data_IF_611643378625
#
_entry.id   IF_611643378625
#
_cell.length_a   1.000
_cell.length_b   1.000
_cell.length_c   1.000
_cell.angle_alpha   90.00
_cell.angle_beta   90.00
_cell.angle_gamma   90.00
#
_symmetry.space_group_name_H-M   'P 1'
#
loop_
_entity.id
_entity.type
_entity.pdbx_description
1 polymer ?
#
# COMPACT_ATOMS: atom_id res chain seq x y z
N UNK A 1 1.05 -7.27 -25.33
CA UNK A 1 0.56 -7.89 -23.98
C UNK A 1 0.69 -6.12 -23.58
N UNK A 2 -0.01 -5.54 -23.00
CA UNK A 2 0.31 -4.37 -22.20
C UNK A 2 1.04 -4.31 -21.24
N UNK A 3 2.08 -3.44 -21.52
CA UNK A 3 3.35 -3.66 -20.46
C UNK A 3 2.61 -2.98 -18.86
N UNK A 4 2.84 -3.53 -17.92
CA UNK A 4 2.34 -3.20 -17.10
C UNK A 4 3.08 -1.78 -16.63
N UNK A 5 1.99 -0.44 -16.19
CA UNK A 5 2.51 0.64 -15.82
C UNK A 5 3.28 0.60 -14.82
N UNK A 6 3.76 1.75 -14.52
CA UNK A 6 4.86 2.15 -13.14
C UNK A 6 4.36 1.76 -11.83
N UNK A 7 3.25 1.88 -11.41
CA UNK A 7 2.23 1.90 -10.25
C UNK A 7 2.41 0.16 -9.94
N UNK A 8 2.17 -0.18 -11.13
CA UNK A 8 1.72 -1.52 -10.81
C UNK A 8 3.13 -2.38 -10.92
N UNK A 9 3.85 -2.15 -11.03
CA UNK A 9 5.39 -2.75 -11.29
C UNK A 9 5.73 -2.83 -9.89
N UNK A 10 5.85 -1.69 -9.32
CA UNK A 10 6.14 -1.47 -7.80
C UNK A 10 5.59 -1.80 -6.73
N UNK A 11 3.87 -2.67 -7.19
CA UNK A 11 3.07 -3.08 -6.14
C UNK A 11 3.41 -4.65 -6.29
N UNK A 12 3.89 -5.00 -7.86
CA UNK A 12 4.70 -6.38 -7.68
C UNK A 12 5.89 -6.68 -7.04
N UNK A 13 6.91 -5.66 -7.17
CA UNK A 13 7.81 -5.92 -6.53
C UNK A 13 7.60 -5.72 -5.19
N UNK A 14 6.82 -4.70 -4.17
CA UNK A 14 6.83 -4.94 -3.12
C UNK A 14 5.62 -6.22 -2.93
N UNK A 15 5.44 -6.88 -3.24
CA UNK A 15 4.34 -8.29 -2.76
C UNK A 15 5.56 -9.09 -2.93
N UNK A 16 6.53 -9.47 -3.74
CA UNK A 16 7.23 -10.30 -4.44
C UNK A 16 8.34 -10.29 -3.67
N UNK A 17 8.74 -9.08 -2.66
CA UNK A 17 9.43 -9.41 -1.45
C UNK A 17 8.97 -9.46 -0.07
N UNK A 18 8.04 -9.12 -0.01
CA UNK A 18 7.62 -9.76 1.43
C UNK A 18 6.99 -10.96 1.56
N UNK A 19 7.12 -11.75 0.24
CA UNK A 19 7.33 -13.13 -0.21
C UNK A 19 8.23 -13.56 -0.06
N UNK A 20 9.48 -13.04 -0.95
CA UNK A 20 10.84 -13.41 -0.48
C UNK A 20 11.41 -13.43 1.01
N UNK A 21 10.83 -12.44 1.93
CA UNK A 21 10.87 -11.97 3.11
C UNK A 21 10.25 -13.01 3.92
N UNK A 22 9.34 -13.64 3.90
CA UNK A 22 8.50 -14.76 4.23
C UNK A 22 7.27 -13.68 5.08
N UNK A 23 7.17 -12.56 5.21
CA UNK A 23 6.29 -11.78 5.73
C UNK A 23 4.92 -11.70 4.59
N UNK A 24 4.85 -12.23 3.35
CA UNK A 24 3.65 -12.29 2.88
C UNK A 24 2.44 -13.29 3.20
N UNK A 25 1.59 -12.79 3.81
CA UNK A 25 -0.07 -13.58 4.51
C UNK A 25 -0.90 -13.57 3.45
N UNK A 26 -1.83 -14.40 3.99
CA UNK A 26 -3.24 -14.64 2.94
C UNK A 26 -3.76 -13.79 3.93
N UNK A 27 -5.19 -13.32 3.32
CA UNK A 27 -6.59 -13.05 4.56
C UNK A 27 -6.63 -13.41 5.18
N UNK A 28 -6.38 -14.84 6.20
CA UNK A 28 -6.39 -15.53 7.01
C UNK A 28 -5.37 -15.34 8.06
N UNK A 29 -4.18 -14.61 7.94
CA UNK A 29 -3.06 -14.25 8.84
C UNK A 29 -2.04 -15.60 8.83
N UNK A 30 -2.12 -16.45 7.52
CA UNK A 30 -1.26 -17.93 7.34
C UNK A 30 -0.06 -17.35 6.10
N UNK A 31 0.94 -17.54 6.46
CA UNK A 31 2.39 -17.10 5.81
C UNK A 31 1.89 -17.85 4.05
N UNK A 32 2.33 -17.11 3.26
CA UNK A 32 2.13 -17.46 1.52
C UNK A 32 3.50 -18.32 1.28
N UNK A 33 3.17 -19.51 1.29
CA UNK A 33 4.64 -20.71 0.88
C UNK A 33 4.62 -20.44 -0.54
N UNK A 34 3.75 -20.60 -1.48
CA UNK A 34 3.73 -20.61 -2.70
C UNK A 34 4.32 -19.53 -3.95
N UNK A 35 5.07 -20.03 -4.25
CA UNK A 35 5.53 -18.73 -5.90
C UNK A 35 4.54 -18.18 -6.60
N UNK A 36 3.49 -19.40 -6.96
CA UNK A 36 2.55 -19.34 -7.82
C UNK A 36 1.55 -18.16 -6.99
N UNK A 37 1.03 -18.83 -6.08
CA UNK A 37 0.27 -18.14 -5.13
C UNK A 37 0.49 -16.70 -4.60
N UNK A 38 1.95 -16.44 -4.50
CA UNK A 38 2.23 -15.27 -4.22
C UNK A 38 2.38 -14.40 -5.50
N UNK A 39 2.21 -14.72 -7.04
CA UNK A 39 2.49 -13.98 -8.09
C UNK A 39 1.16 -13.81 -8.44
N UNK A 40 0.04 -14.54 -7.89
CA UNK A 40 -1.42 -14.44 -7.98
C UNK A 40 -1.59 -12.90 -7.61
N UNK A 41 -1.30 -12.97 -5.88
CA UNK A 41 -1.63 -11.93 -4.93
C UNK A 41 -1.13 -10.88 -5.46
N UNK A 42 0.47 -10.75 -6.06
CA UNK A 42 1.30 -9.81 -6.94
C UNK A 42 0.48 -8.86 -7.79
N UNK A 43 0.01 -9.91 -8.67
CA UNK A 43 -1.14 -9.32 -10.17
C UNK A 43 -2.59 -8.60 -9.61
N UNK A 44 -3.38 -9.60 -8.34
CA UNK A 44 -4.09 -9.10 -8.14
C UNK A 44 -4.22 -7.90 -7.12
N UNK A 45 -3.40 -7.76 -6.38
CA UNK A 45 -2.70 -6.20 -5.98
C UNK A 45 -2.40 -5.17 -6.74
N UNK A 46 -1.59 -5.29 -7.75
CA UNK A 46 -1.60 -4.58 -8.97
C UNK A 46 -2.76 -4.39 -9.80
N UNK A 47 -3.56 -4.94 -9.95
CA UNK A 47 -4.77 -5.12 -10.85
C UNK A 47 -3.95 -5.00 -12.63
N UNK A 48 -3.37 -6.04 -12.30
CA UNK A 48 -3.06 -6.61 -13.63
C UNK A 48 -3.62 -8.10 -13.63
N UNK A 49 -4.31 -8.57 -13.06
CA UNK A 49 -4.48 -9.90 -13.19
C UNK A 49 -5.17 -10.04 -14.73
N UNK A 50 -5.55 -11.30 -15.20
CA UNK A 50 -6.38 -11.72 -16.44
C UNK A 50 -7.57 -12.10 -16.14
N UNK A 51 -7.65 -12.65 -15.19
CA UNK A 51 -8.69 -13.36 -14.90
C UNK A 51 -9.76 -12.40 -13.78
N UNK A 52 -9.60 -10.88 -13.87
CA UNK A 52 -10.50 -9.90 -13.38
C UNK A 52 -10.84 -8.75 -14.38
N UNK A 53 -12.30 -8.26 -14.25
CA UNK A 53 -12.28 -7.40 -15.40
C UNK A 53 -11.32 -6.20 -15.31
N UNK A 54 -11.72 -5.28 -16.51
CA UNK A 54 -10.59 -4.21 -16.50
C UNK A 54 -11.17 -3.26 -14.92
N UNK A 55 -12.34 -3.20 -14.87
CA UNK A 55 -12.97 -2.02 -13.48
C UNK A 55 -12.33 -3.27 -12.42
N UNK A 56 -12.51 -4.42 -12.18
CA UNK A 56 -12.18 -5.10 -10.74
C UNK A 56 -10.69 -5.03 -10.45
N UNK A 57 -9.99 -5.00 -11.87
CA UNK A 57 -8.35 -4.28 -11.79
C UNK A 57 -8.22 -3.11 -11.23
N UNK A 58 -8.64 -1.93 -11.73
CA UNK A 58 -8.55 -0.50 -11.24
C UNK A 58 -9.45 -0.41 -10.29
N UNK A 59 -10.08 -1.00 -9.67
CA UNK A 59 -10.17 -1.12 -8.29
C UNK A 59 -9.68 -1.50 -6.94
N UNK A 60 -8.89 -3.18 -7.59
CA UNK A 60 -8.14 -3.63 -7.00
C UNK A 60 -6.50 -2.45 -6.81
N UNK A 61 -6.69 -2.11 -7.86
CA UNK A 61 -5.01 -1.19 -7.85
C UNK A 61 -5.21 -0.07 -6.96
N UNK A 62 -6.36 0.50 -6.99
CA UNK A 62 -7.01 1.68 -6.26
C UNK A 62 -6.86 1.63 -4.65
N UNK A 63 -7.37 0.84 -4.45
CA UNK A 63 -7.27 0.08 -3.07
C UNK A 63 -5.94 -0.39 -2.34
N UNK A 64 -5.22 -1.05 -2.94
CA UNK A 64 -3.80 -1.24 -2.90
C UNK A 64 -3.17 -0.55 -2.38
N UNK A 65 -2.74 1.02 -3.37
CA UNK A 65 -2.46 2.64 -3.32
C UNK A 65 -3.18 3.00 -2.27
N UNK A 66 -4.09 3.28 -1.65
CA UNK A 66 -4.79 3.71 -0.22
C UNK A 66 -4.08 2.90 0.65
N UNK A 67 -3.95 1.82 0.73
CA UNK A 67 -3.59 0.88 1.72
C UNK A 67 -2.07 1.25 2.00
N UNK A 68 -1.15 1.33 1.24
CA UNK A 68 0.26 1.82 0.67
C UNK A 68 0.24 2.94 1.39
N UNK A 69 -0.46 3.96 1.15
CA UNK A 69 -0.37 5.58 1.35
C UNK A 69 -0.54 5.50 3.16
N UNK A 70 -1.74 4.95 3.55
CA UNK A 70 -2.14 5.11 4.57
C UNK A 70 -0.88 4.17 5.62
N UNK A 71 -0.14 3.15 4.88
CA UNK A 71 0.78 2.42 5.93
C UNK A 71 2.11 2.79 6.35
N UNK A 72 2.13 3.30 4.60
CA UNK A 72 3.63 3.87 5.04
C UNK A 72 4.00 5.68 5.78
N UNK A 73 2.62 5.99 6.44
CA UNK A 73 2.86 7.22 6.92
C UNK A 73 2.07 6.64 8.71
N UNK A 74 3.45 6.12 9.33
CA UNK A 74 3.48 6.10 10.87
C UNK A 74 2.69 7.03 11.41
N UNK A 75 2.15 7.08 12.77
CA UNK A 75 2.10 7.96 13.17
C UNK A 75 3.07 9.40 13.47
N UNK A 76 4.21 8.38 13.83
CA UNK A 76 5.80 9.14 14.77
C UNK A 76 6.21 9.60 13.02
N UNK A 77 6.06 9.38 12.06
CA UNK A 77 6.35 10.21 10.54
C UNK A 77 5.58 11.36 10.34
N UNK A 78 4.03 11.19 10.39
CA UNK A 78 3.27 12.36 10.63
C UNK A 78 3.65 13.36 11.64
N UNK A 79 3.48 12.77 12.98
CA UNK A 79 4.38 13.42 13.55
C UNK A 79 5.84 14.75 13.47
N UNK A 80 6.59 13.47 12.76
CA UNK A 80 8.18 14.34 12.25
C UNK A 80 7.79 15.83 11.49
N UNK A 81 7.14 15.02 10.38
CA UNK A 81 6.50 15.87 8.77
C UNK A 81 6.01 17.44 10.01
N UNK A 82 5.06 17.04 10.77
CA UNK A 82 3.93 17.96 11.46
C UNK A 82 4.97 19.05 11.56
N UNK A 83 5.88 18.30 12.86
CA UNK A 83 7.10 19.18 13.32
C UNK A 83 7.97 20.28 12.29
N UNK A 84 8.08 19.35 11.46
CA UNK A 84 8.97 19.98 10.15
C UNK A 84 8.04 21.39 9.58
N UNK A 85 6.80 21.00 9.55
CA UNK A 85 5.80 22.48 9.06
C UNK A 85 5.46 23.50 10.40
N UNK A 86 5.91 22.73 11.63
CA UNK A 86 5.42 23.99 12.59
C UNK A 86 3.78 23.68 12.96
N UNK A 87 3.38 22.51 12.21
CA UNK A 87 2.10 22.70 12.77
C UNK A 87 2.07 22.90 14.07
N UNK A 88 0.90 23.53 14.75
CA UNK A 88 0.47 23.73 16.23
C UNK A 88 -0.51 22.73 16.65
N UNK A 89 -0.39 22.52 18.41
CA UNK A 89 -1.04 21.56 18.27
C UNK A 89 -0.41 19.71 17.86
N UNK A 90 0.20 19.51 17.57
CA UNK A 90 0.96 18.17 16.18
C UNK A 90 0.97 17.22 17.53
N UNK A 91 1.28 17.60 18.76
CA UNK A 91 2.01 16.69 19.75
C UNK A 91 0.38 15.73 20.42
N UNK A 92 -0.87 16.36 20.66
CA UNK A 92 -1.98 15.94 20.96
C UNK A 92 -2.67 15.32 20.06
N UNK A 93 -2.55 15.43 18.47
CA UNK A 93 -2.99 15.14 17.36
C UNK A 93 -3.16 13.63 17.50
N UNK A 94 -4.29 12.76 16.60
CA UNK A 94 -3.89 11.66 16.81
C UNK A 94 -3.19 11.32 14.72
N UNK A 95 -3.13 9.80 14.57
CA UNK A 95 -2.76 9.53 13.45
C UNK A 95 -3.77 10.74 11.83
N UNK A 96 -5.20 10.65 12.16
CA UNK A 96 -6.02 10.99 11.39
C UNK A 96 -5.71 12.66 11.46
N UNK A 97 -5.69 13.19 12.30
CA UNK A 97 -5.56 14.72 12.57
C UNK A 97 -4.51 15.10 11.92
N UNK A 98 -3.29 14.31 12.65
CA UNK A 98 -2.17 14.38 11.79
C UNK A 98 -2.10 14.73 10.37
N UNK A 99 -2.49 13.90 9.73
CA UNK A 99 -2.80 13.68 8.51
C UNK A 99 -3.66 14.56 8.01
N UNK A 100 -5.12 14.97 8.57
CA UNK A 100 -5.33 16.24 8.07
C UNK A 100 -4.96 17.80 8.03
N UNK A 101 -4.10 17.74 9.22
CA UNK A 101 -3.37 19.09 9.25
C UNK A 101 -2.09 19.44 8.50
N UNK A 102 -1.65 18.15 8.08
CA UNK A 102 -0.56 18.26 6.81
C UNK A 102 -0.96 18.59 5.60
N UNK A 103 -2.37 18.66 5.40
CA UNK A 103 -2.96 18.50 3.98
C UNK A 103 -3.66 19.99 3.73
N UNK A 104 -3.40 21.19 5.53
CA UNK A 104 -4.04 21.91 5.43
C UNK A 104 -3.40 22.90 5.49
N UNK A 105 -1.78 22.43 5.08
CA UNK A 105 -0.92 23.35 5.64
C UNK A 105 -0.06 23.31 4.37
#
# INVERSE_FOLDING_TARGET
MARQSRPQRETVERVMREFKEGELETSRGTPVRSQRQAVAIALHEAGASRDESPAGNRRNLRRTKAREQDAGQTKAELLAEARRRGIPGRSGMDKAALVRALNAH
#
